data_IF_697829612015
#
_entry.id   IF_697829612015
#
_cell.length_a   1.000
_cell.length_b   1.000
_cell.length_c   1.000
_cell.angle_alpha   90.00
_cell.angle_beta   90.00
_cell.angle_gamma   90.00
#
_symmetry.space_group_name_H-M   'P 1'
#
loop_
_entity.id
_entity.type
_entity.pdbx_description
1 polymer ?
#
# COMPACT_ATOMS: atom_id res chain seq x y z
N UNK A 1 -23.63 -17.07 14.97
CA UNK A 1 -22.61 -16.85 15.94
C UNK A 1 -22.00 -15.13 15.94
N UNK A 2 -21.33 -14.66 16.45
CA UNK A 2 -20.77 -13.32 15.92
C UNK A 2 -19.64 -13.28 15.31
N UNK A 3 -19.28 -13.13 14.52
CA UNK A 3 -17.75 -13.33 13.87
C UNK A 3 -17.02 -12.26 14.27
N UNK A 4 -15.80 -13.39 14.39
CA UNK A 4 -14.03 -12.31 14.91
C UNK A 4 -13.84 -11.00 14.19
N UNK A 5 -12.91 -10.20 14.81
CA UNK A 5 -11.68 -9.35 14.18
C UNK A 5 -10.57 -9.59 14.31
N UNK A 6 -10.17 -10.25 13.33
CA UNK A 6 -8.63 -10.67 12.99
C UNK A 6 -7.53 -9.46 12.99
N UNK A 7 -7.02 -8.63 14.21
CA UNK A 7 -6.32 -7.70 14.66
C UNK A 7 -4.33 -8.28 13.94
N UNK A 8 -3.47 -7.89 13.69
CA UNK A 8 -2.65 -7.97 12.80
C UNK A 8 -1.84 -6.73 13.27
N UNK A 9 -0.87 -7.14 13.87
CA UNK A 9 0.47 -6.35 14.55
C UNK A 9 1.58 -6.23 13.69
N UNK A 10 1.83 -5.39 13.04
CA UNK A 10 3.07 -5.30 12.11
C UNK A 10 3.69 -4.69 12.34
N UNK A 11 4.07 -3.43 13.39
CA UNK A 11 4.68 -2.41 14.39
C UNK A 11 4.49 -0.95 13.95
N UNK A 12 5.38 -0.32 13.23
CA UNK A 12 5.08 1.16 13.48
C UNK A 12 4.92 2.14 14.07
N UNK A 13 4.97 3.47 13.92
CA UNK A 13 4.55 4.78 14.93
C UNK A 13 3.15 4.11 15.77
N UNK A 14 2.54 3.99 15.18
CA UNK A 14 0.97 3.56 16.59
C UNK A 14 1.27 2.50 17.48
N UNK A 15 2.66 1.77 17.55
CA UNK A 15 3.02 1.11 18.33
C UNK A 15 4.31 1.81 18.66
N UNK A 16 4.74 2.93 18.47
CA UNK A 16 5.58 3.61 18.87
C UNK A 16 5.98 4.43 20.25
N UNK A 17 7.07 4.52 20.93
CA UNK A 17 6.95 5.09 21.81
C UNK A 17 8.28 6.27 22.19
N UNK A 18 8.09 7.53 22.59
CA UNK A 18 8.90 8.43 22.59
C UNK A 18 9.68 8.62 24.24
N UNK A 19 10.48 9.31 24.55
CA UNK A 19 11.26 9.55 25.73
C UNK A 19 10.27 10.78 26.49
N UNK A 20 9.95 11.69 25.89
CA UNK A 20 8.53 12.81 26.15
C UNK A 20 7.40 12.56 25.64
N UNK A 21 6.54 13.14 26.00
CA UNK A 21 5.02 13.29 25.35
C UNK A 21 5.00 14.53 24.29
N UNK A 22 6.01 15.56 24.03
CA UNK A 22 6.10 15.98 23.08
C UNK A 22 7.15 15.67 22.61
N UNK A 23 7.79 14.38 21.94
CA UNK A 23 8.11 13.93 21.05
C UNK A 23 7.96 13.28 20.03
N UNK A 24 7.03 14.24 18.82
CA UNK A 24 6.52 13.67 17.49
C UNK A 24 7.59 13.23 16.58
N UNK A 25 8.87 13.09 16.23
CA UNK A 25 10.13 13.35 14.94
C UNK A 25 10.81 12.27 15.56
N UNK A 26 11.45 12.21 17.30
CA UNK A 26 12.84 10.96 17.56
C UNK A 26 12.02 10.27 18.77
N UNK A 27 11.44 8.87 18.12
CA UNK A 27 10.31 8.07 18.46
C UNK A 27 10.91 6.73 18.12
N UNK A 28 10.85 5.94 18.55
CA UNK A 28 10.95 4.53 18.16
C UNK A 28 10.14 4.08 17.91
N UNK A 29 9.54 3.15 16.85
CA UNK A 29 8.93 3.01 16.23
C UNK A 29 8.42 1.22 16.96
N UNK A 30 7.38 0.73 16.97
CA UNK A 30 7.35 -0.75 17.03
C UNK A 30 7.91 -1.67 18.27
N UNK A 31 7.98 -0.73 19.41
CA UNK A 31 8.16 -0.89 20.93
C UNK A 31 6.68 -1.72 21.09
N UNK A 32 5.39 -1.20 21.77
CA UNK A 32 4.14 -1.98 22.50
C UNK A 32 3.94 -2.88 21.17
N UNK A 33 3.83 -4.25 21.95
CA UNK A 33 2.39 -5.21 21.61
C UNK A 33 1.11 -4.49 21.42
N UNK A 34 0.84 -5.45 20.38
CA UNK A 34 -0.63 -5.11 19.41
C UNK A 34 -1.96 -5.19 21.27
N UNK A 35 -1.66 -5.98 21.71
CA UNK A 35 -2.37 -6.23 23.05
C UNK A 35 -2.12 -4.74 23.83
N UNK A 36 -1.47 -4.53 24.02
CA UNK A 36 -1.15 -3.13 24.94
C UNK A 36 -1.42 -2.21 23.89
N UNK A 37 -1.25 -2.06 22.82
CA UNK A 37 -2.33 -0.46 21.86
C UNK A 37 -3.66 -1.45 22.24
N UNK A 38 -4.06 -2.43 22.17
CA UNK A 38 -6.02 -1.94 22.00
C UNK A 38 -6.46 -1.95 23.36
N UNK A 39 -5.54 -2.07 24.42
CA UNK A 39 -5.89 -2.08 25.98
C UNK A 39 -5.89 -0.64 26.11
N UNK A 40 -5.47 0.11 25.14
CA UNK A 40 -4.68 1.49 25.46
C UNK A 40 -6.29 2.10 24.63
N UNK A 41 -6.85 1.92 24.10
CA UNK A 41 -7.84 2.62 23.20
C UNK A 41 -9.43 2.28 23.59
N UNK A 42 -9.58 3.20 24.44
CA UNK A 42 -11.28 2.92 24.92
C UNK A 42 -12.32 2.75 23.65
N UNK A 43 -13.35 2.43 24.00
CA UNK A 43 -14.71 1.87 23.16
C UNK A 43 -14.22 1.00 22.18
N UNK A 44 -13.28 -0.06 22.37
CA UNK A 44 -12.91 -1.11 20.96
C UNK A 44 -13.81 -2.07 21.80
N UNK A 45 -14.07 -2.04 23.30
CA UNK A 45 -14.88 -3.74 23.64
C UNK A 45 -16.21 -4.23 22.61
N UNK A 46 -17.17 -3.26 22.28
CA UNK A 46 -18.54 -3.66 21.77
C UNK A 46 -18.45 -3.99 20.66
N UNK A 47 -17.10 -3.70 19.72
CA UNK A 47 -16.84 -4.58 18.44
C UNK A 47 -16.06 -5.78 18.23
N UNK A 48 -15.77 -6.49 19.61
CA UNK A 48 -15.22 -7.61 19.65
C UNK A 48 -16.37 -8.81 19.17
N UNK A 49 -15.98 -9.99 19.69
CA UNK A 49 -15.08 -10.63 19.78
C UNK A 49 -13.46 -10.27 18.83
N UNK A 50 -12.30 -10.37 19.63
CA UNK A 50 -11.51 -10.26 18.61
C UNK A 50 -10.12 -11.65 18.74
N UNK A 51 -9.56 -11.88 17.44
CA UNK A 51 -8.60 -12.44 17.65
C UNK A 51 -6.99 -11.98 17.44
N UNK A 52 -5.87 -12.01 18.00
CA UNK A 52 -4.80 -11.12 17.63
C UNK A 52 -3.08 -11.89 17.33
N UNK A 53 -2.97 -10.97 16.34
CA UNK A 53 -1.38 -11.87 15.75
C UNK A 53 -0.72 -10.54 15.74
N UNK A 54 0.73 -10.71 16.37
CA UNK A 54 1.68 -10.24 16.54
C UNK A 54 2.18 -10.75 14.88
N UNK A 55 2.44 -9.98 14.18
CA UNK A 55 2.90 -10.58 13.36
C UNK A 55 4.76 -9.78 12.67
N UNK A 56 4.73 -8.78 12.87
CA UNK A 56 6.11 -8.42 13.11
C UNK A 56 5.63 -7.39 13.86
N UNK A 57 7.24 -6.16 14.25
CA UNK A 57 7.24 -5.44 14.84
C UNK A 57 8.52 -4.61 14.67
N UNK A 58 8.53 -4.01 13.30
CA UNK A 58 8.70 -3.13 12.88
C UNK A 58 8.91 -1.90 12.27
N UNK A 59 9.94 -0.73 11.93
CA UNK A 59 9.50 0.05 10.98
C UNK A 59 8.83 0.22 9.71
N UNK A 60 8.12 0.90 8.97
CA UNK A 60 8.02 0.35 7.90
C UNK A 60 8.68 0.56 6.73
N UNK A 61 9.41 1.74 6.71
CA UNK A 61 10.76 1.38 5.92
C UNK A 61 11.49 0.48 5.89
N UNK A 62 11.25 -0.78 6.68
CA UNK A 62 12.57 -2.28 6.86
C UNK A 62 11.40 -2.99 6.23
N UNK A 63 10.33 -3.03 5.83
CA UNK A 63 9.38 -3.91 5.38
C UNK A 63 10.38 -4.22 3.82
N UNK A 64 9.74 -5.64 3.56
CA UNK A 64 10.64 -6.55 2.61
C UNK A 64 9.50 -6.86 1.55
N UNK A 65 9.78 -7.69 0.59
CA UNK A 65 8.91 -8.65 -0.37
C UNK A 65 8.64 -9.70 0.58
N UNK A 66 9.70 -10.32 0.89
CA UNK A 66 8.99 -11.87 1.95
C UNK A 66 7.98 -10.88 3.22
N UNK A 67 8.32 -10.15 3.94
CA UNK A 67 7.31 -9.54 4.26
C UNK A 67 6.15 -9.34 3.91
N UNK A 68 5.53 -9.16 3.27
CA UNK A 68 4.16 -8.95 1.52
C UNK A 68 3.71 -10.36 1.90
N UNK A 69 5.03 -11.04 0.87
CA UNK A 69 4.26 -12.69 0.77
C UNK A 69 3.95 -13.10 1.92
N UNK A 70 4.49 -12.99 3.41
CA UNK A 70 3.74 -13.76 4.44
C UNK A 70 2.38 -13.52 5.09
N UNK A 71 2.44 -11.62 4.93
CA UNK A 71 1.68 -11.24 5.41
C UNK A 71 -0.22 -11.42 4.51
N UNK A 72 0.41 -11.86 3.32
CA UNK A 72 -0.84 -12.04 1.94
C UNK A 72 -0.96 -13.19 2.42
N UNK A 73 -0.11 -13.93 3.10
CA UNK A 73 0.02 -15.23 3.34
C UNK A 73 -1.04 -15.74 4.60
N UNK A 74 -1.07 -15.19 5.46
CA UNK A 74 -1.68 -14.94 6.26
C UNK A 74 -2.87 -14.31 6.76
N UNK A 75 -3.25 -13.04 5.97
CA UNK A 75 -4.41 -12.94 6.14
C UNK A 75 -5.63 -13.68 4.86
N UNK A 76 -5.05 -14.19 3.65
CA UNK A 76 -5.51 -14.91 3.26
C UNK A 76 -6.09 -16.23 4.13
N UNK A 77 -5.17 -16.57 4.67
CA UNK A 77 -5.63 -17.86 5.91
C UNK A 77 -6.53 -17.61 6.80
N UNK A 78 -6.44 -16.62 7.21
CA UNK A 78 -7.73 -15.63 8.36
C UNK A 78 -9.00 -15.52 7.74
N UNK A 79 -9.37 -14.62 6.39
CA UNK A 79 -10.47 -14.34 6.17
C UNK A 79 -10.69 -15.56 5.57
N UNK A 80 -10.35 -16.85 5.03
CA UNK A 80 -10.55 -17.99 4.47
C UNK A 80 -11.44 -18.80 5.99
N UNK A 81 -11.21 -18.40 7.24
CA UNK A 81 -12.33 -18.49 8.37
C UNK A 81 -13.70 -18.43 7.85
N UNK A 82 -14.49 -19.07 8.57
CA UNK A 82 -16.21 -18.74 8.59
C UNK A 82 -16.38 -17.80 9.96
N UNK A 83 -15.45 -17.95 11.08
CA UNK A 83 -15.51 -17.21 12.38
C UNK A 83 -14.79 -16.10 12.23
N UNK A 84 -14.52 -15.72 11.15
CA UNK A 84 -13.58 -14.08 10.85
C UNK A 84 -14.56 -13.61 9.98
N UNK A 85 -14.76 -12.17 10.37
CA UNK A 85 -15.58 -11.21 9.68
C UNK A 85 -14.92 -10.29 8.94
N UNK A 86 -13.61 -10.20 8.98
CA UNK A 86 -12.76 -8.88 9.09
C UNK A 86 -11.53 -8.90 9.62
N UNK A 87 -10.74 -7.80 8.62
CA UNK A 87 -9.20 -8.05 9.11
C UNK A 87 -8.73 -7.03 9.59
N UNK A 88 -8.24 -6.10 10.39
CA UNK A 88 -7.52 -5.11 10.87
C UNK A 88 -6.01 -5.19 11.12
N UNK A 89 -5.25 -5.02 10.22
CA UNK A 89 -3.41 -4.71 10.56
C UNK A 89 -3.08 -2.90 11.00
N UNK A 90 -2.31 -2.62 12.12
CA UNK A 90 -1.73 -1.84 12.31
C UNK A 90 -0.35 -1.78 11.69
N UNK A 91 -0.19 -1.21 11.36
CA UNK A 91 0.94 -0.33 10.54
C UNK A 91 1.67 0.83 10.56
N UNK A 92 3.07 0.87 9.67
CA UNK A 92 4.00 1.95 9.71
C UNK A 92 3.08 2.76 8.40
N UNK A 93 3.48 4.44 8.74
CA UNK A 93 2.92 5.14 8.17
C UNK A 93 3.72 5.27 6.28
N UNK A 94 4.86 4.93 6.66
CA UNK A 94 6.08 5.48 5.51
C UNK A 94 5.74 4.15 4.22
N UNK A 95 5.52 3.00 4.43
CA UNK A 95 4.92 2.26 3.39
C UNK A 95 3.75 1.49 3.36
N UNK A 96 2.93 2.25 4.04
CA UNK A 96 1.57 1.61 3.95
C UNK A 96 0.59 1.54 2.85
N UNK A 97 0.89 2.80 2.22
CA UNK A 97 0.19 2.64 0.80
C UNK A 97 0.61 1.29 -0.15
N UNK A 98 1.89 0.41 0.13
CA UNK A 98 2.34 -0.07 -0.73
C UNK A 98 1.91 -1.47 -0.57
N UNK A 99 2.37 -1.67 1.31
CA UNK A 99 1.47 -2.72 1.80
C UNK A 99 0.02 -3.49 1.20
N UNK A 100 -1.03 -2.43 1.61
CA UNK A 100 -1.99 -1.99 1.11
C UNK A 100 -2.32 -2.51 -0.10
N UNK A 101 -1.65 -1.82 -1.16
CA UNK A 101 -2.01 -1.77 -2.69
C UNK A 101 -1.68 -3.36 -2.94
N UNK A 102 -0.15 -4.10 -2.12
CA UNK A 102 0.10 -5.75 -2.51
C UNK A 102 -1.27 -6.47 -1.82
N UNK A 103 -1.46 -6.20 -0.38
CA UNK A 103 -3.00 -7.19 0.06
C UNK A 103 -4.19 -6.61 -1.32
N UNK A 104 -4.71 -5.77 -1.71
CA UNK A 104 -5.55 -5.36 -2.29
C UNK A 104 -5.49 -6.22 -3.40
N UNK A 105 -4.03 -6.32 -4.19
CA UNK A 105 -4.01 -7.47 -5.38
C UNK A 105 -4.00 -9.26 -5.15
N UNK A 106 -3.27 -9.44 -3.87
CA UNK A 106 -2.76 -10.74 -3.65
C UNK A 106 -4.06 -11.59 -2.89
N UNK A 107 -5.09 -11.12 -1.75
CA UNK A 107 -5.91 -11.49 -1.37
C UNK A 107 -7.22 -11.93 -1.64
N UNK A 108 -7.77 -12.75 -1.73
CA UNK A 108 -9.01 -12.78 -2.50
C UNK A 108 -10.58 -13.42 -1.80
N UNK A 109 -10.59 -12.17 -1.04
CA UNK A 109 -11.79 -12.31 -0.16
C UNK A 109 -12.46 -11.16 -0.94
N UNK A 110 -14.09 -10.99 -0.22
CA UNK A 110 -14.93 -9.98 -0.08
C UNK A 110 -15.17 -9.29 1.41
N UNK A 111 -14.70 -9.85 2.02
CA UNK A 111 -14.38 -9.53 3.77
C UNK A 111 -13.78 -8.52 3.63
N UNK A 112 -14.35 -7.42 5.06
CA UNK A 112 -13.10 -6.22 5.13
C UNK A 112 -11.74 -6.37 5.15
N UNK A 113 -10.83 -5.71 4.43
CA UNK A 113 -9.17 -5.77 5.82
C UNK A 113 -9.38 -4.10 5.08
N UNK A 114 -9.16 -3.78 6.72
CA UNK A 114 -8.29 -1.94 7.19
C UNK A 114 -7.12 -2.37 7.07
N UNK A 115 -6.29 -1.25 6.80
CA UNK A 115 -4.91 -0.90 7.49
C UNK A 115 -5.30 0.32 7.69
N UNK A 116 -4.47 0.40 9.18
CA UNK A 116 -4.55 1.89 9.89
C UNK A 116 -2.81 1.81 10.96
N UNK A 117 -2.72 3.02 11.10
CA UNK A 117 -1.77 3.43 11.43
C UNK A 117 -1.81 4.69 12.50
N UNK A 118 -0.52 5.34 12.67
CA UNK A 118 -0.71 6.45 13.26
C UNK A 118 1.19 7.84 12.83
N UNK A 119 0.79 9.00 12.94
CA UNK A 119 1.77 10.11 12.75
C UNK A 119 2.44 10.24 13.78
N UNK A 120 1.97 10.37 14.95
CA UNK A 120 2.29 10.45 16.57
C UNK A 120 2.32 9.18 16.74
N UNK A 121 3.58 9.06 18.20
CA UNK A 121 3.50 7.72 18.42
C UNK A 121 2.32 7.51 19.95
N UNK A 122 2.78 6.17 20.39
CA UNK A 122 2.12 5.62 21.40
C UNK A 122 2.58 6.55 22.66
N UNK A 123 2.04 7.70 23.82
CA UNK A 123 2.12 8.45 24.19
C UNK A 123 2.41 9.65 24.44
N UNK A 124 2.22 10.65 22.89
CA UNK A 124 2.25 11.97 22.46
C UNK A 124 1.19 12.34 23.09
N UNK A 125 1.66 13.67 23.11
CA UNK A 125 -0.43 14.52 23.55
C UNK A 125 -0.59 15.08 22.55
N UNK A 126 -1.87 14.57 22.39
CA UNK A 126 -3.08 14.16 21.19
C UNK A 126 -2.60 12.98 19.85
N UNK A 127 -1.84 11.80 20.24
CA UNK A 127 -2.00 10.90 19.58
C UNK A 127 -2.99 10.28 18.97
N UNK A 128 -2.95 10.43 17.60
CA UNK A 128 -3.83 9.98 16.41
C UNK A 128 -4.26 8.09 16.29
N UNK A 129 -3.00 7.52 16.90
CA UNK A 129 -3.19 6.15 16.95
C UNK A 129 -4.74 5.30 17.45
N UNK A 130 -5.35 5.92 18.60
CA UNK A 130 -6.15 5.71 19.37
C UNK A 130 -7.27 5.70 18.97
N UNK A 131 -7.88 6.93 17.99
CA UNK A 131 -8.86 7.21 17.05
C UNK A 131 -8.98 6.42 15.84
N UNK A 132 -7.86 6.64 15.33
CA UNK A 132 -7.52 5.35 13.98
C UNK A 132 -7.82 4.26 14.43
N UNK A 133 -7.46 3.74 15.15
CA UNK A 133 -7.41 2.21 15.45
C UNK A 133 -9.05 1.79 15.41
N UNK A 134 -9.45 2.43 16.53
CA UNK A 134 -11.06 2.48 16.72
C UNK A 134 -11.85 2.41 15.77
N UNK A 135 -11.69 3.63 14.85
CA UNK A 135 -12.23 3.75 13.02
C UNK A 135 -11.77 2.64 12.44
N UNK A 136 -10.41 2.20 12.23
CA UNK A 136 -10.51 0.67 11.73
C UNK A 136 -11.34 -0.48 11.86
N UNK A 137 -11.42 -0.64 13.03
CA UNK A 137 -12.64 -1.46 13.70
C UNK A 137 -13.97 -1.44 13.46
N UNK A 138 -14.49 -0.37 13.65
CA UNK A 138 -15.41 0.13 13.34
C UNK A 138 -15.89 -0.02 11.72
N UNK A 139 -14.83 0.73 10.85
CA UNK A 139 -15.19 0.17 9.75
C UNK A 139 -14.80 -1.47 9.15
N UNK A 140 -14.48 -1.94 9.97
CA UNK A 140 -13.96 -3.43 9.81
C UNK A 140 -15.59 -4.41 10.37
N UNK A 141 -15.94 -3.55 11.01
CA UNK A 141 -18.00 -4.00 11.32
C UNK A 141 -18.60 -3.70 10.72
N UNK A 142 -18.67 -2.50 9.35
CA UNK A 142 -19.33 -2.10 8.95
C UNK A 142 -20.28 -2.93 7.51
N UNK A 143 -21.17 -3.15 7.75
CA UNK A 143 -21.77 -4.02 6.07
C UNK A 143 -21.23 -3.81 5.13
N UNK A 144 -21.22 -2.17 4.54
CA UNK A 144 -20.85 -1.46 3.45
C UNK A 144 -19.56 -1.46 3.45
N UNK A 145 -18.73 -2.03 3.90
CA UNK A 145 -17.25 -2.43 3.63
C UNK A 145 -16.92 -3.40 3.01
N UNK A 146 -17.50 -4.33 3.13
CA UNK A 146 -17.52 -5.66 2.06
C UNK A 146 -17.39 -5.60 0.80
N UNK A 147 -16.74 -6.06 -0.01
CA UNK A 147 -16.19 -6.21 -1.41
C UNK A 147 -16.22 -4.57 -1.91
N UNK A 148 -15.03 -3.86 -0.92
CA UNK A 148 -14.44 -2.53 -1.03
C UNK A 148 -13.01 -2.61 -1.53
N UNK A 149 -12.54 -3.72 -1.31
CA UNK A 149 -10.72 -4.23 -1.81
C UNK A 149 -10.22 -3.91 -0.46
N UNK A 150 -8.89 -3.52 0.15
CA UNK A 150 -8.22 -3.36 0.65
C UNK A 150 -8.05 -1.19 1.16
N UNK A 151 -9.20 -1.28 2.34
CA UNK A 151 -8.92 0.13 2.47
C UNK A 151 -8.00 0.81 3.52
N UNK A 152 -7.43 1.96 3.67
CA UNK A 152 -6.66 2.73 4.81
C UNK A 152 -7.51 3.31 5.53
N UNK A 153 -7.89 3.21 6.67
CA UNK A 153 -8.19 4.44 7.44
C UNK A 153 -7.68 4.67 8.77
N UNK A 154 -7.54 6.54 8.47
CA UNK A 154 -6.29 7.41 9.47
C UNK A 154 -7.35 8.19 8.84
N UNK A 155 -7.38 9.40 9.98
CA UNK A 155 -8.10 10.94 10.37
C UNK A 155 -9.32 10.66 10.05
N UNK A 156 -10.05 10.29 10.15
CA UNK A 156 -11.51 10.20 9.66
C UNK A 156 -11.99 9.95 8.41
N UNK A 157 -11.43 9.39 7.93
CA UNK A 157 -11.34 9.08 6.14
C UNK A 157 -10.95 7.62 5.77
N UNK A 158 -11.90 7.20 5.06
CA UNK A 158 -11.53 5.83 4.14
C UNK A 158 -10.81 5.65 2.75
N UNK A 159 -9.54 5.68 2.64
CA UNK A 159 -9.19 5.29 1.34
C UNK A 159 -8.70 3.88 0.34
N UNK A 160 -8.90 3.82 -0.55
CA UNK A 160 -8.53 2.61 -1.21
C UNK A 160 -7.34 2.57 -1.44
N UNK A 161 -7.18 1.57 -1.30
CA UNK A 161 -5.55 0.95 -0.99
C UNK A 161 -4.79 1.27 -3.01
N UNK A 162 -5.84 1.09 -3.52
CA UNK A 162 -4.75 1.75 -5.31
C UNK A 162 -4.84 2.76 -4.99
N UNK A 163 -5.73 4.13 -4.47
CA UNK A 163 -5.28 5.41 -4.89
C UNK A 163 -4.66 6.40 -4.11
N UNK A 164 -4.87 5.62 -2.43
CA UNK A 164 -4.10 6.25 -1.10
C UNK A 164 -2.57 6.33 -1.16
N UNK A 165 -2.25 7.56 -0.94
CA UNK A 165 -0.47 8.00 -1.55
C UNK A 165 -0.75 8.82 0.44
N UNK A 166 0.53 8.76 0.76
CA UNK A 166 1.28 9.50 1.86
C UNK A 166 1.59 10.71 1.45
N UNK A 167 0.60 11.89 1.55
CA UNK A 167 1.16 13.28 1.08
C UNK A 167 1.58 14.12 1.69
N UNK A 168 1.90 14.02 3.29
CA UNK A 168 2.69 14.55 3.88
C UNK A 168 3.53 14.43 5.06
N UNK A 169 4.87 14.22 5.31
CA UNK A 169 5.98 13.97 6.50
C UNK A 169 5.20 14.02 7.79
N UNK A 170 4.56 14.93 8.34
CA UNK A 170 4.01 14.93 9.45
C UNK A 170 2.49 15.09 10.06
N UNK A 171 2.04 15.76 8.75
CA UNK A 171 0.52 15.27 9.32
C UNK A 171 -0.20 14.99 9.55
N UNK A 172 -1.13 14.72 10.25
CA UNK A 172 -2.31 13.50 10.84
C UNK A 172 -3.29 12.96 9.63
N UNK A 173 -3.30 14.33 9.02
CA UNK A 173 -4.05 14.32 7.62
C UNK A 173 -2.80 13.94 6.64
N UNK A 174 -2.45 13.57 6.59
CA UNK A 174 -1.27 12.83 5.37
C UNK A 174 -1.43 11.84 4.18
N UNK A 175 -2.73 10.53 4.31
CA UNK A 175 -3.07 9.80 3.42
C UNK A 175 -4.35 10.46 3.01
N UNK A 176 -4.00 10.70 1.64
CA UNK A 176 -5.08 11.57 0.56
C UNK A 176 -4.85 10.54 -0.64
N UNK A 177 -6.08 10.62 -1.83
CA UNK A 177 -6.08 10.11 -3.02
C UNK A 177 -6.26 11.00 -3.86
N UNK A 178 -5.34 11.93 -4.28
CA UNK A 178 -5.47 12.97 -4.95
C UNK A 178 -5.93 13.77 -6.02
N UNK A 179 -6.11 12.48 -6.86
CA UNK A 179 -6.89 12.33 -8.37
C UNK A 179 -8.29 12.45 -8.60
N UNK A 180 -8.59 10.99 -7.36
CA UNK A 180 -9.70 10.05 -7.32
C UNK A 180 -10.63 10.47 -5.76
N UNK A 181 -10.33 11.20 -4.53
CA UNK A 181 -10.50 11.42 -3.39
C UNK A 181 -10.80 10.16 -2.72
N UNK A 182 -11.74 10.43 -1.32
CA UNK A 182 -11.37 9.72 -0.58
C UNK A 182 -12.46 8.76 -0.35
N UNK A 183 -12.73 7.43 -0.34
CA UNK A 183 -14.32 6.41 -0.60
C UNK A 183 -15.07 6.77 0.02
N UNK A 184 -14.99 7.47 1.31
CA UNK A 184 -15.92 7.36 2.35
C UNK A 184 -15.14 8.42 3.56
N UNK A 185 -16.24 8.12 4.89
CA UNK A 185 -15.54 9.42 6.05
C UNK A 185 -15.76 7.86 7.06
N UNK A 186 -15.47 8.44 8.53
CA UNK A 186 -16.32 7.75 9.78
C UNK A 186 -16.55 9.00 10.67
N UNK A 187 -17.98 8.99 10.66
CA UNK A 187 -18.41 9.95 11.54
C UNK A 187 -19.50 9.10 12.67
N UNK A 188 -19.00 9.54 13.53
CA UNK A 188 -19.48 9.11 14.97
C UNK A 188 -19.29 7.41 15.14
N UNK A 189 -18.73 6.55 14.74
CA UNK A 189 -18.55 5.29 14.52
C UNK A 189 -19.23 4.52 13.65
N UNK A 190 -19.97 5.40 12.52
CA UNK A 190 -20.50 4.89 11.17
C UNK A 190 -19.49 5.06 9.93
N UNK A 191 -19.16 4.10 9.14
CA UNK A 191 -18.53 4.36 8.01
C UNK A 191 -19.26 4.91 6.69
N UNK A 192 -19.17 6.01 6.76
CA UNK A 192 -20.15 6.34 5.29
C UNK A 192 -19.57 6.18 4.17
N UNK A 193 -19.88 5.62 2.90
CA UNK A 193 -18.91 5.60 1.90
C UNK A 193 -19.92 6.23 0.73
N UNK A 194 -19.09 7.12 -0.35
CA UNK A 194 -19.56 7.74 -1.40
C UNK A 194 -18.89 7.19 -2.63
N UNK A 195 -17.98 6.71 -2.22
CA UNK A 195 -17.27 6.30 -3.86
C UNK A 195 -16.90 4.75 -3.60
N UNK A 196 -16.46 3.65 -4.80
CA UNK A 196 -16.05 2.53 -5.01
C UNK A 196 -15.00 2.39 -5.74
N UNK A 197 -13.66 1.46 -6.08
CA UNK A 197 -12.94 1.49 -6.87
C UNK A 197 -13.75 1.18 -7.86
N UNK A 198 -13.13 1.61 -9.32
CA UNK A 198 -13.57 0.84 -10.22
C UNK A 198 -12.41 -0.31 -10.62
N UNK A 199 -11.33 -0.42 -10.16
CA UNK A 199 -10.29 -1.42 -10.84
C UNK A 199 -10.60 -2.76 -10.17
N UNK A 200 -10.04 -3.47 -10.95
CA UNK A 200 -10.00 -5.29 -10.31
C UNK A 200 -9.14 -5.00 -9.16
N UNK A 201 -9.63 -5.74 -7.84
CA UNK A 201 -9.04 -6.05 -6.85
C UNK A 201 -9.34 -7.39 -5.84
N UNK A 202 -8.65 -7.50 -5.14
CA UNK A 202 -9.35 -8.60 -4.33
C UNK A 202 -9.75 -10.30 -4.82
N UNK A 203 -11.39 -10.62 -4.73
CA UNK A 203 -11.49 -11.76 -5.32
C UNK A 203 -11.57 -11.66 -7.16
N UNK A 204 -11.68 -10.42 -7.35
CA UNK A 204 -11.34 -9.91 -8.63
C UNK A 204 -9.83 -10.60 -9.57
N UNK A 205 -9.24 -9.89 -8.70
CA UNK A 205 -7.62 -10.51 -8.75
C UNK A 205 -6.97 -11.43 -9.57
N UNK A 206 -6.18 -11.50 -10.00
CA UNK A 206 -5.78 -12.91 -11.03
C UNK A 206 -4.30 -13.14 -10.66
N UNK A 207 -3.94 -12.33 -9.60
CA UNK A 207 -2.33 -12.64 -9.03
C UNK A 207 -2.75 -13.54 -7.22
N UNK A 208 -2.23 -14.47 -7.49
CA UNK A 208 -2.00 -15.31 -6.30
C UNK A 208 -0.65 -15.85 -5.73
N UNK A 209 -0.39 -15.21 -4.91
CA UNK A 209 0.93 -15.35 -4.31
C UNK A 209 1.12 -16.61 -3.30
N UNK A 210 -0.08 -17.48 -2.97
CA UNK A 210 -0.06 -18.35 -1.94
C UNK A 210 1.39 -19.34 -2.17
N UNK A 211 1.94 -19.75 -3.30
CA UNK A 211 2.96 -20.61 -3.61
C UNK A 211 4.38 -19.93 -4.05
N UNK A 212 4.04 -18.69 -3.55
CA UNK A 212 5.26 -18.06 -4.47
C UNK A 212 6.46 -17.98 -3.24
N UNK A 213 7.57 -18.01 -3.47
CA UNK A 213 8.48 -17.88 -2.25
C UNK A 213 9.62 -16.64 -2.43
N UNK A 214 9.49 -16.45 -3.74
CA UNK A 214 10.19 -14.66 -4.02
C UNK A 214 9.08 -13.86 -4.72
N UNK A 215 9.63 -12.98 -5.10
CA UNK A 215 8.92 -12.18 -6.10
C UNK A 215 9.86 -11.73 -7.22
N UNK A 216 9.64 -11.10 -8.98
CA UNK A 216 10.78 -11.22 -9.53
C UNK A 216 11.13 -9.09 -8.61
N UNK A 217 12.81 -9.39 -9.37
CA UNK A 217 13.35 -8.01 -8.88
C UNK A 217 13.01 -6.84 -9.91
N UNK A 218 12.29 -5.90 -9.13
CA UNK A 218 11.66 -4.72 -9.38
C UNK A 218 12.25 -3.51 -9.37
N UNK A 219 12.67 -2.36 -10.09
CA UNK A 219 13.55 -1.64 -9.41
C UNK A 219 12.95 -0.19 -9.71
N UNK A 220 13.07 0.64 -9.18
CA UNK A 220 12.33 2.36 -9.48
C UNK A 220 13.87 3.24 -9.75
N UNK A 221 13.68 3.61 -10.62
CA UNK A 221 14.65 4.88 -10.81
C UNK A 221 14.25 6.63 -10.96
N UNK A 222 14.41 7.19 -10.09
CA UNK A 222 13.90 8.25 -10.11
C UNK A 222 15.14 9.38 -10.96
N UNK A 223 14.17 9.85 -12.26
CA UNK A 223 14.77 10.65 -13.16
C UNK A 223 14.87 12.33 -12.76
N UNK A 224 16.22 12.99 -13.11
CA UNK A 224 15.73 14.55 -12.69
C UNK A 224 16.51 15.27 -13.80
N UNK A 225 16.57 16.37 -13.56
CA UNK A 225 17.42 17.16 -14.38
C UNK A 225 18.91 17.47 -14.34
N UNK A 226 19.85 16.99 -15.13
CA UNK A 226 21.01 17.19 -15.11
C UNK A 226 21.32 15.27 -15.01
N UNK A 227 20.55 14.30 -14.87
CA UNK A 227 21.32 12.92 -14.24
C UNK A 227 22.26 12.42 -15.23
N UNK A 228 23.26 11.98 -15.06
CA UNK A 228 24.29 11.22 -15.70
C UNK A 228 23.98 10.12 -16.29
N UNK A 229 24.80 9.65 -17.49
CA UNK A 229 24.43 8.44 -17.49
C UNK A 229 24.83 6.97 -16.73
N UNK A 230 26.07 7.32 -16.10
CA UNK A 230 26.17 6.43 -14.89
C UNK A 230 25.28 5.25 -14.31
N UNK A 231 24.50 6.59 -13.56
CA UNK A 231 23.07 5.87 -12.91
C UNK A 231 22.10 5.15 -13.91
N UNK A 232 21.61 5.12 -14.53
CA UNK A 232 21.05 4.35 -15.73
C UNK A 232 21.51 3.25 -16.23
N UNK A 233 23.13 3.12 -16.71
CA UNK A 233 23.71 2.63 -17.11
C UNK A 233 23.86 1.65 -15.85
N UNK A 234 23.95 1.49 -14.43
CA UNK A 234 24.54 0.16 -13.72
C UNK A 234 23.31 -0.10 -13.55
N UNK A 235 22.16 0.51 -13.56
CA UNK A 235 20.63 0.00 -12.74
C UNK A 235 20.57 -1.11 -14.35
N UNK A 236 20.85 -1.14 -15.89
CA UNK A 236 20.59 -1.91 -16.67
C UNK A 236 21.82 -2.79 -16.77
N UNK A 237 23.30 -2.77 -16.37
CA UNK A 237 23.97 -3.50 -16.17
C UNK A 237 23.48 -4.74 -14.76
N UNK A 238 22.87 -3.99 -13.89
CA UNK A 238 22.32 -5.36 -13.02
C UNK A 238 21.28 -6.32 -13.46
N UNK A 239 21.01 -5.89 -14.34
CA UNK A 239 19.82 -6.98 -15.33
C UNK A 239 18.48 -7.07 -14.23
N UNK A 240 17.85 -5.85 -14.07
CA UNK A 240 16.71 -6.50 -13.03
C UNK A 240 15.38 -7.29 -13.87
N UNK A 241 14.49 -7.40 -13.25
CA UNK A 241 13.32 -8.63 -14.17
C UNK A 241 12.05 -6.81 -14.92
N UNK A 242 12.31 -6.02 -14.30
CA UNK A 242 11.67 -4.85 -14.96
C UNK A 242 12.03 -4.21 -13.96
N UNK A 243 11.43 -2.74 -14.66
CA UNK A 243 12.15 -1.15 -14.30
C UNK A 243 10.93 -0.48 -13.95
N UNK A 244 10.85 0.60 -13.17
CA UNK A 244 9.61 1.61 -12.93
C UNK A 244 11.07 2.94 -13.01
N UNK A 245 10.86 3.74 -14.70
CA UNK A 245 10.87 5.03 -14.30
C UNK A 245 10.05 6.06 -14.33
N UNK A 246 10.61 6.83 -13.22
CA UNK A 246 10.30 7.88 -12.45
C UNK A 246 10.10 9.16 -12.98
N UNK A 247 9.39 9.45 -14.12
CA UNK A 247 10.16 10.57 -15.01
C UNK A 247 9.18 11.65 -14.30
N UNK A 248 9.56 13.06 -15.35
CA UNK A 248 9.49 14.40 -14.73
C UNK A 248 8.03 14.25 -14.95
N UNK A 249 7.13 15.19 -14.82
CA UNK A 249 5.70 15.97 -15.68
C UNK A 249 4.72 14.56 -15.92
N UNK A 250 4.72 14.68 -16.94
CA UNK A 250 3.72 13.39 -17.83
C UNK A 250 4.52 12.17 -17.30
N UNK A 251 5.65 11.84 -16.84
CA UNK A 251 6.63 10.63 -16.78
C UNK A 251 7.70 10.86 -17.91
N UNK A 252 8.36 12.17 -18.10
CA UNK A 252 8.98 12.89 -19.39
C UNK A 252 9.76 12.16 -18.85
N UNK A 253 10.73 11.46 -19.66
CA UNK A 253 12.41 10.96 -19.61
C UNK A 253 13.22 11.70 -20.14
N UNK A 254 14.71 11.90 -20.17
CA UNK A 254 15.72 12.42 -20.04
C UNK A 254 16.04 11.67 -21.22
N UNK A 255 16.86 12.35 -22.48
CA UNK A 255 17.47 11.46 -23.85
C UNK A 255 18.58 10.87 -23.50
N UNK A 256 19.47 10.98 -22.61
CA UNK A 256 19.94 9.99 -22.33
C UNK A 256 19.91 9.00 -21.71
N UNK A 257 19.17 9.25 -20.43
CA UNK A 257 18.55 8.42 -20.14
C UNK A 257 17.66 6.83 -20.80
N UNK A 258 16.63 7.99 -21.96
CA UNK A 258 15.96 6.92 -23.23
C UNK A 258 16.97 5.95 -23.86
N UNK A 259 18.28 6.55 -24.20
CA UNK A 259 19.04 6.16 -25.21
C UNK A 259 19.56 4.70 -24.74
N UNK A 260 19.09 4.94 -23.15
CA UNK A 260 20.45 3.67 -22.17
C UNK A 260 18.95 2.76 -22.23
N UNK A 261 17.98 3.01 -21.93
CA UNK A 261 16.46 2.32 -21.18
C UNK A 261 15.89 1.77 -22.23
N UNK A 262 15.67 2.30 -23.39
CA UNK A 262 14.93 1.76 -24.80
C UNK A 262 15.32 0.24 -25.06
N UNK A 263 13.87 0.01 -25.17
CA UNK A 263 14.76 -1.49 -25.83
C UNK A 263 15.02 -2.73 -25.00
N UNK A 264 14.97 -2.44 -23.70
CA UNK A 264 15.90 -3.25 -22.16
C UNK A 264 15.19 -4.96 -22.73
N UNK A 265 15.82 -5.92 -22.53
CA UNK A 265 15.87 -7.22 -22.23
C UNK A 265 14.33 -7.45 -21.21
N UNK A 266 14.04 -6.90 -20.72
CA UNK A 266 13.14 -6.84 -19.08
C UNK A 266 12.52 -5.71 -19.89
N UNK A 267 10.78 -5.57 -19.14
CA UNK A 267 9.79 -4.40 -19.08
C UNK A 267 10.43 -3.32 -18.32
N UNK A 268 9.96 -2.42 -19.07
CA UNK A 268 10.58 -0.96 -18.37
C UNK A 268 8.78 -0.29 -18.62
N UNK A 269 8.78 -0.03 -17.63
CA UNK A 269 7.32 1.22 -17.07
C UNK A 269 7.90 2.47 -16.78
N UNK A 270 7.00 3.76 -17.79
CA UNK A 270 6.97 5.06 -17.34
C UNK A 270 5.97 5.65 -16.38
N UNK A 271 6.62 6.00 -15.31
CA UNK A 271 5.38 6.79 -14.19
C UNK A 271 6.24 7.97 -13.54
N UNK A 272 5.57 8.21 -13.35
CA UNK A 272 5.82 9.94 -12.89
C UNK A 272 6.27 10.70 -11.18
N UNK A 273 7.07 11.80 -11.08
CA UNK A 273 7.69 12.13 -9.57
C UNK A 273 6.31 13.30 -9.20
N UNK A 274 5.67 13.41 -10.14
CA UNK A 274 4.63 14.42 -9.78
C UNK A 274 3.33 14.03 -8.86
N UNK A 275 3.13 12.92 -8.49
CA UNK A 275 2.63 12.31 -7.24
C UNK A 275 1.07 12.56 -7.77
N UNK A 276 1.10 12.61 -8.37
CA UNK A 276 -0.69 13.09 -9.28
C UNK A 276 -0.70 13.01 -10.50
N UNK A 277 -2.36 12.53 -10.83
CA UNK A 277 -2.16 12.10 -12.62
C UNK A 277 -2.16 11.12 -13.37
N UNK A 278 -2.63 11.03 -14.35
CA UNK A 278 -2.11 9.69 -15.56
C UNK A 278 -1.08 10.35 -16.46
N UNK A 279 -0.34 8.90 -16.05
CA UNK A 279 0.83 8.35 -17.41
C UNK A 279 0.35 8.06 -18.48
N UNK A 280 -0.26 8.35 -19.57
CA UNK A 280 -1.03 7.87 -20.82
C UNK A 280 0.63 7.48 -21.98
N UNK A 281 0.17 6.49 -23.17
CA UNK A 281 1.11 6.38 -23.99
C UNK A 281 1.39 7.50 -24.93
N UNK A 282 2.38 7.42 -25.18
CA UNK A 282 3.10 8.20 -26.57
C UNK A 282 3.66 7.58 -27.37
N UNK A 283 3.31 8.27 -28.77
CA UNK A 283 4.48 7.54 -30.00
C UNK A 283 5.93 6.94 -29.82
N UNK A 284 6.58 7.84 -28.51
CA UNK A 284 7.97 7.43 -28.46
C UNK A 284 8.06 6.11 -27.61
N UNK A 285 7.06 5.94 -26.53
CA UNK A 285 6.93 4.55 -25.83
C UNK A 285 7.12 3.06 -26.84
N UNK A 286 6.48 3.15 -27.94
CA UNK A 286 6.17 2.42 -28.50
C UNK A 286 7.61 2.01 -29.53
N UNK A 287 8.34 3.04 -29.49
CA UNK A 287 10.05 3.28 -30.79
C UNK A 287 10.80 2.46 -29.00
N UNK A 288 10.42 3.04 -27.62
CA UNK A 288 10.91 2.43 -26.89
C UNK A 288 10.64 0.94 -26.15
N UNK A 289 9.72 0.46 -26.15
CA UNK A 289 8.87 -0.44 -25.86
C UNK A 289 8.99 -0.58 -24.26
N UNK A 290 8.16 1.13 -23.89
CA UNK A 290 7.90 1.03 -22.77
C UNK A 290 6.35 1.14 -22.36
N UNK A 291 5.73 0.72 -22.00
CA UNK A 291 4.76 0.54 -20.87
C UNK A 291 4.27 1.85 -20.07
N UNK A 292 3.22 2.24 -20.03
CA UNK A 292 2.24 3.41 -18.79
C UNK A 292 1.86 2.88 -17.69
N UNK A 293 2.21 3.49 -16.10
CA UNK A 293 1.65 3.07 -15.52
C UNK A 293 -0.08 3.13 -15.22
N UNK A 294 -0.75 4.21 -16.02
CA UNK A 294 -1.81 5.02 -15.61
C UNK A 294 -1.43 5.86 -14.46
N UNK A 295 -2.93 5.31 -13.54
CA UNK A 295 -2.46 6.77 -12.44
C UNK A 295 -1.95 6.15 -11.01
N UNK A 296 -0.99 5.09 -11.28
CA UNK A 296 -0.10 4.73 -9.93
C UNK A 296 0.73 5.08 -9.92
N UNK A 297 1.18 5.71 -8.37
CA UNK A 297 2.64 6.13 -7.85
C UNK A 297 3.87 5.12 -8.47
N UNK A 298 4.99 5.75 -8.56
CA UNK A 298 5.90 4.58 -8.59
C UNK A 298 6.19 3.28 -8.25
N UNK A 299 6.35 3.54 -6.79
CA UNK A 299 5.87 2.48 -5.76
C UNK A 299 5.09 1.41 -6.18
N UNK A 300 3.91 1.70 -6.53
CA UNK A 300 2.55 0.98 -6.44
C UNK A 300 2.53 0.16 -8.01
N UNK A 301 3.05 1.05 -9.33
CA UNK A 301 3.52 0.50 -10.39
C UNK A 301 4.89 -0.27 -10.35
N UNK A 302 5.73 -0.51 -8.96
CA UNK A 302 6.92 -1.51 -8.77
C UNK A 302 5.76 -2.44 -8.62
N UNK A 303 5.11 -2.34 -7.98
CA UNK A 303 4.04 -3.52 -6.96
C UNK A 303 3.52 -4.42 -8.38
N UNK A 304 2.62 -3.76 -8.95
CA UNK A 304 1.62 -4.46 -10.18
C UNK A 304 2.80 -4.67 -11.15
N UNK A 305 3.82 -4.41 -11.73
CA UNK A 305 4.31 -4.64 -12.15
C UNK A 305 5.37 -6.03 -11.87
N UNK A 306 5.81 -5.96 -10.62
CA UNK A 306 6.37 -7.68 -10.01
C UNK A 306 5.31 -8.59 -9.62
N UNK A 307 3.97 -8.34 -9.78
CA UNK A 307 2.51 -9.46 -9.79
C UNK A 307 2.82 -10.02 -11.24
N UNK A 308 2.70 -8.93 -12.04
CA UNK A 308 2.63 -9.06 -13.38
C UNK A 308 2.82 -9.94 -14.31
N UNK A 309 4.95 -10.07 -13.86
CA UNK A 309 5.74 -10.54 -14.36
C UNK A 309 5.58 -12.27 -13.44
N UNK A 310 5.17 -12.18 -12.65
CA UNK A 310 4.15 -13.84 -12.10
C UNK A 310 3.48 -14.27 -13.15
N UNK A 311 2.92 -13.61 -13.89
CA UNK A 311 1.82 -14.06 -14.59
C UNK A 311 2.30 -14.32 -16.28
N UNK A 312 3.35 -13.05 -16.70
CA UNK A 312 3.68 -12.77 -18.09
C UNK A 312 5.05 -12.21 -18.06
N UNK A 313 5.72 -12.63 -19.20
CA UNK A 313 6.38 -11.34 -19.97
C UNK A 313 6.03 -10.75 -21.21
N UNK A 314 4.93 -11.58 -21.63
CA UNK A 314 4.29 -10.38 -22.25
C UNK A 314 3.83 -8.65 -22.10
N UNK A 315 5.00 -7.82 -23.02
CA UNK A 315 4.43 -6.86 -22.80
C UNK A 315 3.23 -5.90 -23.01
N UNK A 316 1.96 -6.98 -24.24
CA UNK A 316 0.74 -6.40 -24.10
C UNK A 316 -0.27 -6.27 -22.59
N UNK A 317 0.09 -7.73 -22.45
CA UNK A 317 -1.04 -8.51 -21.22
C UNK A 317 0.10 -7.54 -19.89
N UNK A 318 1.36 -7.09 -19.71
CA UNK A 318 1.61 -5.91 -18.83
C UNK A 318 0.64 -4.93 -18.84
N UNK A 319 1.28 -4.60 -20.03
CA UNK A 319 -0.06 -2.70 -20.26
C UNK A 319 -1.40 -3.06 -20.05
N UNK A 320 -2.14 -4.17 -20.15
CA UNK A 320 -3.31 -4.53 -19.76
C UNK A 320 -3.67 -4.97 -18.30
N UNK A 321 -2.74 -5.39 -17.77
CA UNK A 321 -2.76 -5.12 -16.09
C UNK A 321 -2.32 -3.75 -15.80
N UNK A 322 -2.03 -2.67 -15.83
CA UNK A 322 -2.00 -1.31 -15.76
C UNK A 322 -3.00 -0.88 -15.91
N UNK A 323 -4.05 -1.41 -16.52
CA UNK A 323 -4.94 -0.78 -17.06
C UNK A 323 -6.38 -1.13 -16.80
N UNK A 324 -6.37 -2.57 -15.55
CA UNK A 324 -7.31 -3.25 -15.32
C UNK A 324 -6.96 -2.67 -13.62
N UNK A 325 -5.83 -2.92 -13.36
CA UNK A 325 -5.18 -3.22 -11.48
C UNK A 325 -5.22 -1.81 -11.20
#
# INVERSE_FOLDING_TARGET
>A
METKIALIGTGGTIAGKGTSNTDLTGYTAGVLGLDEILVSVPGTKPYGPYTYTQFSNIESSDITVNHWLELSKLVQKLVNRDDIGGVVITHGTDSMEETAYFLNLTVHTDKPIVITGSMRPAGAISADGPINLLQAIQVARTPSSVGKGVVVVLNGYIDGARDVSKCNTTNVATFDSPLVGHLGIVQDGIAHYYKASTRRHTQDSVFDVSKLAELPRVVIMTCYGGMDDMVPMSVVATNPDGLILTGLGHGTIPQNVRQITQNTKFPTVRASRTGSGMVSAVPQDALANYLVCDTLSPQKARILLMLGLTKTKNLKKLQQFFHEY
#
